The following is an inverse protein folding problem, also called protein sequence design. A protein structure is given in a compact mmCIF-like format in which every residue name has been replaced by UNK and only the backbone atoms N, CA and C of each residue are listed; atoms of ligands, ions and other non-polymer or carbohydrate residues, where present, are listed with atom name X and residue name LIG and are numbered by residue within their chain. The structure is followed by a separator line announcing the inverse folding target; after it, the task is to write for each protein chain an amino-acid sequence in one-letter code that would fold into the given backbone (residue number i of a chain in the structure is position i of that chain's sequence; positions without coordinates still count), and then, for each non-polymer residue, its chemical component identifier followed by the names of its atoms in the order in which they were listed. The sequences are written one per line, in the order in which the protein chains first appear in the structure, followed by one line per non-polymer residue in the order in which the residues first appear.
data_IF_762360268582
#
_entry.id   IF_762360268582
#
_cell.length_a   1.000
_cell.length_b   1.000
_cell.length_c   1.000
_cell.angle_alpha   90.00
_cell.angle_beta   90.00
_cell.angle_gamma   90.00
#
_symmetry.space_group_name_H-M   'P 1'
#
loop_
_entity.id
_entity.type
_entity.pdbx_description
1 polymer ?
#
# COMPACT_ATOMS: atom_id res chain seq x y z
N UNK A 1 -13.70 26.64 -6.74
CA UNK A 1 -14.78 25.72 -7.62
C UNK A 1 -14.57 23.98 -6.58
N UNK A 2 -15.99 23.95 -5.86
CA UNK A 2 -15.71 22.50 -4.99
C UNK A 2 -15.90 21.26 -5.59
N UNK A 3 -14.80 20.67 -5.80
CA UNK A 3 -15.24 19.63 -5.74
C UNK A 3 -16.86 19.02 -5.03
N UNK A 4 -17.83 18.38 -5.96
CA UNK A 4 -19.35 17.82 -5.82
C UNK A 4 -18.49 16.41 -4.56
N UNK A 5 -18.58 16.13 -3.26
CA UNK A 5 -18.79 15.26 -3.03
C UNK A 5 -19.72 13.87 -3.77
N UNK A 6 -19.12 13.15 -4.39
CA UNK A 6 -19.68 12.63 -5.33
C UNK A 6 -20.13 11.41 -3.95
N UNK A 7 -21.91 11.12 -4.29
CA UNK A 7 -22.22 10.18 -3.52
C UNK A 7 -21.77 8.52 -4.07
N UNK A 8 -21.94 7.67 -3.47
CA UNK A 8 -21.16 6.37 -3.90
C UNK A 8 -22.30 6.00 -4.78
N UNK A 9 -23.07 6.32 -5.53
CA UNK A 9 -23.64 5.93 -6.75
C UNK A 9 -23.08 6.95 -7.48
N UNK A 10 -23.01 8.12 -7.59
CA UNK A 10 -22.58 8.79 -8.81
C UNK A 10 -21.10 8.37 -9.10
N UNK A 11 -20.32 8.08 -7.70
CA UNK A 11 -18.82 7.23 -7.62
C UNK A 11 -19.03 6.04 -8.65
N UNK A 12 -19.86 5.30 -8.71
CA UNK A 12 -20.02 4.34 -9.36
C UNK A 12 -20.36 4.64 -10.43
N UNK A 13 -21.42 5.06 -11.26
CA UNK A 13 -21.72 5.55 -12.41
C UNK A 13 -20.32 6.32 -13.27
N UNK A 14 -19.28 7.05 -12.30
CA UNK A 14 -17.75 7.29 -12.89
C UNK A 14 -17.06 6.03 -13.05
N UNK A 15 -16.88 4.91 -12.04
CA UNK A 15 -16.19 4.07 -11.88
C UNK A 15 -17.02 3.17 -13.64
N UNK A 16 -18.36 3.28 -13.90
CA UNK A 16 -18.60 2.39 -15.14
C UNK A 16 -18.22 2.95 -16.48
N UNK A 17 -18.31 4.36 -16.30
CA UNK A 17 -17.44 4.79 -17.82
C UNK A 17 -16.26 4.66 -18.06
N UNK A 18 -15.31 4.18 -16.65
CA UNK A 18 -13.96 3.89 -17.01
C UNK A 18 -13.94 2.54 -17.68
N UNK A 19 -14.77 1.79 -16.88
CA UNK A 19 -14.40 0.02 -16.89
C UNK A 19 -15.18 -0.05 -18.74
N UNK A 20 -15.96 0.97 -19.13
CA UNK A 20 -16.53 0.54 -20.47
C UNK A 20 -15.43 1.45 -21.49
N UNK A 21 -14.59 2.38 -20.76
CA UNK A 21 -13.78 2.91 -21.59
C UNK A 21 -12.48 1.82 -21.73
N UNK A 22 -12.65 1.16 -20.88
CA UNK A 22 -11.20 0.01 -21.06
C UNK A 22 -11.20 -1.03 -21.89
N UNK A 23 -13.16 -1.64 -21.49
CA UNK A 23 -13.63 -2.22 -22.69
C UNK A 23 -13.36 -2.30 -24.23
N UNK A 24 -13.62 -0.84 -24.48
CA UNK A 24 -13.16 -0.67 -25.90
C UNK A 24 -12.31 -0.66 -26.31
N UNK A 25 -11.26 -0.30 -25.07
CA UNK A 25 -9.45 -0.75 -25.46
C UNK A 25 -8.71 -1.48 -25.75
N UNK A 26 -9.59 -2.41 -24.95
CA UNK A 26 -9.16 -4.27 -25.10
C UNK A 26 -9.93 -4.65 -26.28
N UNK A 27 -10.94 -4.41 -26.67
CA UNK A 27 -11.79 -4.56 -28.08
C UNK A 27 -10.78 -3.83 -29.02
N UNK A 28 -10.65 -3.46 -29.07
CA UNK A 28 -9.79 -2.55 -29.98
C UNK A 28 -8.31 -3.01 -30.54
N UNK A 29 -7.97 -3.71 -29.41
CA UNK A 29 -6.55 -4.20 -29.64
C UNK A 29 -5.50 -3.21 -29.29
N UNK A 30 -5.64 -1.87 -28.77
CA UNK A 30 -5.03 -1.00 -28.70
C UNK A 30 -4.23 -0.68 -27.63
N UNK A 31 -4.88 -1.44 -26.59
CA UNK A 31 -4.12 -1.33 -25.10
C UNK A 31 -3.12 -1.95 -25.20
N UNK A 32 -1.80 -2.16 -25.87
CA UNK A 32 -0.21 -2.48 -26.34
C UNK A 32 0.28 -0.97 -26.18
N UNK A 33 -0.20 -0.06 -26.97
CA UNK A 33 -0.55 1.19 -27.15
C UNK A 33 0.23 1.87 -25.64
N UNK A 34 -0.82 1.59 -24.72
CA UNK A 34 -0.95 2.60 -23.22
C UNK A 34 0.57 2.46 -22.50
N UNK A 35 1.32 3.35 -22.32
CA UNK A 35 2.00 3.43 -21.22
C UNK A 35 1.37 3.61 -19.89
N UNK A 36 2.97 3.47 -18.49
CA UNK A 36 2.44 3.66 -17.26
C UNK A 36 1.91 5.09 -17.06
N UNK A 37 2.32 5.95 -17.60
CA UNK A 37 2.04 7.34 -17.75
C UNK A 37 0.21 7.81 -18.72
N UNK A 38 -0.02 6.83 -19.76
CA UNK A 38 -1.33 7.19 -20.07
C UNK A 38 -2.27 6.26 -19.02
N UNK A 39 -1.79 5.15 -18.63
CA UNK A 39 -3.11 4.60 -17.95
C UNK A 39 -3.03 5.51 -16.19
N UNK A 40 -1.72 5.68 -16.06
CA UNK A 40 -2.13 7.04 -14.62
C UNK A 40 -3.11 7.81 -15.19
N UNK A 41 -2.77 9.10 -16.27
CA UNK A 41 -3.56 9.82 -16.26
C UNK A 41 -5.25 9.37 -16.90
N UNK A 42 -4.85 8.36 -17.80
CA UNK A 42 -6.25 8.24 -18.28
C UNK A 42 -7.32 7.16 -17.57
N UNK A 43 -6.64 6.31 -16.32
CA UNK A 43 -7.93 5.77 -15.60
C UNK A 43 -7.64 6.22 -14.31
N UNK A 44 -6.45 5.87 -13.77
CA UNK A 44 -6.22 5.52 -12.37
C UNK A 44 -6.76 7.15 -11.49
N UNK A 45 -5.64 8.29 -12.53
CA UNK A 45 -6.38 9.64 -11.71
C UNK A 45 -7.84 9.51 -11.62
N UNK A 46 -8.76 9.35 -12.77
CA UNK A 46 -9.76 9.32 -12.36
C UNK A 46 -10.63 8.64 -11.96
N UNK A 47 -10.32 7.61 -11.76
CA UNK A 47 -10.37 6.23 -10.58
C UNK A 47 -10.48 6.96 -9.44
N UNK A 48 -9.08 7.33 -8.93
CA UNK A 48 -9.45 7.94 -7.38
C UNK A 48 -9.94 9.40 -7.18
N UNK A 49 -10.33 10.25 -8.66
CA UNK A 49 -11.07 11.31 -8.12
C UNK A 49 -12.65 10.60 -8.14
N UNK A 50 -13.21 9.75 -8.98
CA UNK A 50 -14.43 9.08 -8.81
C UNK A 50 -14.85 8.77 -6.87
N UNK A 51 -13.40 7.80 -6.86
CA UNK A 51 -13.55 7.95 -5.37
C UNK A 51 -13.24 8.67 -4.35
N UNK A 52 -13.32 10.22 -4.46
CA UNK A 52 -13.83 11.03 -3.62
C UNK A 52 -12.22 11.79 -3.40
N UNK A 53 -11.14 11.37 -4.08
CA UNK A 53 -9.82 11.83 -3.60
C UNK A 53 -9.70 13.17 -4.45
N UNK A 54 -9.04 14.05 -3.92
CA UNK A 54 -8.72 15.46 -4.73
C UNK A 54 -7.23 15.30 -5.49
N UNK A 55 -7.21 14.73 -6.29
CA UNK A 55 -5.94 14.08 -7.18
C UNK A 55 -5.48 15.50 -7.70
N UNK A 56 -5.92 16.18 -8.20
CA UNK A 56 -5.40 17.81 -8.73
C UNK A 56 -5.38 18.70 -7.33
N UNK A 57 -5.47 18.47 -5.84
CA UNK A 57 -5.28 19.15 -4.75
C UNK A 57 -5.56 20.58 -4.90
N UNK A 58 -6.74 20.98 -5.48
CA UNK A 58 -7.59 22.25 -6.01
C UNK A 58 -7.85 22.52 -5.40
N UNK A 59 -8.28 21.57 -3.39
CA UNK A 59 -9.13 22.29 -2.58
C UNK A 59 -8.15 22.02 -1.51
N UNK A 60 -6.88 20.88 -1.06
CA UNK A 60 -6.20 20.05 -0.32
C UNK A 60 -5.14 20.25 -0.98
N UNK A 61 -4.38 21.08 -0.47
CA UNK A 61 -2.75 20.94 -0.54
C UNK A 61 -2.16 19.44 -0.12
N UNK A 62 -1.47 18.48 -0.98
CA UNK A 62 -1.09 17.32 -0.69
C UNK A 62 -1.96 16.19 -0.64
N UNK A 63 -3.29 16.29 -0.95
CA UNK A 63 -3.90 15.10 -0.87
C UNK A 63 -3.53 13.81 -1.13
N UNK A 64 -2.94 14.17 -2.33
CA UNK A 64 -2.26 13.06 -3.32
C UNK A 64 -1.13 14.07 -3.79
N UNK A 65 0.06 13.33 -3.50
CA UNK A 65 1.68 13.77 -3.68
C UNK A 65 1.79 12.38 -4.93
N UNK A 66 2.18 13.11 -5.89
CA UNK A 66 2.98 12.44 -7.52
C UNK A 66 4.67 12.41 -6.89
N UNK A 67 4.53 11.04 -7.52
CA UNK A 67 6.05 10.96 -7.92
C UNK A 67 7.00 11.43 -6.24
N UNK A 68 6.11 10.54 -4.95
CA UNK A 68 6.96 11.25 -4.02
C UNK A 68 8.40 10.35 -3.53
N UNK A 69 9.46 10.84 -3.70
CA UNK A 69 10.58 10.07 -3.09
C UNK A 69 10.47 9.41 -2.10
N UNK A 70 11.21 8.33 -1.74
CA UNK A 70 11.47 7.80 -0.37
C UNK A 70 12.86 7.12 -0.85
N UNK A 71 14.09 7.01 0.78
CA UNK A 71 14.82 7.28 0.64
C UNK A 71 15.52 5.94 -0.10
N UNK A 72 14.92 5.02 -0.51
CA UNK A 72 15.40 4.13 -1.74
C UNK A 72 14.66 3.90 -2.72
N UNK A 73 14.01 4.93 -3.35
CA UNK A 73 13.39 4.61 -4.66
C UNK A 73 12.20 5.86 -4.13
N UNK A 74 11.12 5.80 -5.73
CA UNK A 74 9.72 6.47 -5.47
C UNK A 74 8.65 5.52 -5.61
N UNK A 75 7.42 6.26 -5.26
CA UNK A 75 6.09 5.69 -5.22
C UNK A 75 5.67 6.59 -6.25
N UNK A 76 4.60 6.02 -6.99
CA UNK A 76 3.69 6.87 -8.12
C UNK A 76 2.69 7.77 -7.42
N UNK A 77 1.89 7.49 -6.35
CA UNK A 77 0.79 8.41 -5.72
C UNK A 77 1.25 7.76 -4.20
N UNK A 78 1.00 9.17 -3.01
CA UNK A 78 0.99 9.12 -2.02
C UNK A 78 -0.79 9.45 -1.43
N UNK A 79 -1.23 8.92 -0.70
CA UNK A 79 -2.44 9.50 -0.70
C UNK A 79 -2.74 9.86 0.65
N UNK A 80 -3.32 10.95 1.07
CA UNK A 80 -3.04 11.37 2.33
C UNK A 80 -4.10 12.35 2.86
N UNK A 81 -4.21 11.81 4.18
CA UNK A 81 -5.20 12.75 4.85
C UNK A 81 -4.91 13.59 5.70
N UNK A 82 -5.10 15.03 5.61
CA UNK A 82 -4.68 16.04 7.12
C UNK A 82 -2.91 15.86 7.11
N UNK A 83 -2.00 15.41 5.58
CA UNK A 83 -0.99 15.17 5.56
C UNK A 83 -0.21 14.25 5.79
N UNK A 84 -1.12 13.21 6.40
CA UNK A 84 -0.83 12.08 6.84
C UNK A 84 -0.66 10.85 5.84
N UNK A 85 -0.22 10.08 5.53
CA UNK A 85 0.08 9.32 4.52
C UNK A 85 -1.37 8.02 4.54
N UNK A 86 -2.15 7.57 3.58
CA UNK A 86 -2.81 6.39 4.29
C UNK A 86 -2.85 5.31 3.56
N UNK A 87 -2.24 5.50 2.60
CA UNK A 87 -1.84 4.46 1.44
C UNK A 87 -0.71 5.28 0.49
N UNK A 88 -0.12 4.15 0.24
CA UNK A 88 0.73 4.01 -1.54
C UNK A 88 0.03 3.59 -2.44
N UNK A 89 0.30 4.32 -3.79
CA UNK A 89 0.07 3.63 -4.92
C UNK A 89 1.13 3.19 -5.86
N UNK A 90 1.26 1.88 -6.19
CA UNK A 90 1.97 1.44 -7.88
C UNK A 90 1.35 1.81 -8.44
N UNK A 91 1.60 2.21 -9.52
CA UNK A 91 0.78 1.96 -11.26
C UNK A 91 1.71 1.58 -12.11
N UNK A 92 1.20 0.26 -13.11
CA UNK A 92 1.71 -0.57 -14.38
C UNK A 92 1.12 -0.08 -14.98
N UNK A 93 1.54 0.17 -16.33
CA UNK A 93 0.80 -0.07 -18.16
C UNK A 93 0.01 -1.02 -17.75
N UNK A 94 -1.22 -0.48 -18.33
CA UNK A 94 -2.26 -1.77 -19.14
C UNK A 94 -1.22 -3.09 -19.31
N UNK A 95 -1.98 -4.03 -18.62
CA UNK A 95 -1.98 -6.01 -19.02
C UNK A 95 -0.30 -6.39 -18.74
N UNK A 96 0.35 -5.38 -17.62
CA UNK A 96 1.84 -5.89 -16.53
C UNK A 96 1.07 -6.83 -15.84
N UNK A 97 2.01 -7.74 -15.84
CA UNK A 97 1.78 -8.95 -14.76
C UNK A 97 1.68 -8.64 -13.26
N UNK A 98 0.59 -8.21 -12.60
CA UNK A 98 0.24 -7.69 -11.10
C UNK A 98 0.96 -8.94 -10.34
N UNK A 99 1.23 -9.84 -10.66
CA UNK A 99 1.58 -10.96 -9.90
C UNK A 99 3.03 -11.13 -9.90
N UNK A 100 4.04 -10.19 -10.75
CA UNK A 100 5.79 -10.54 -10.90
C UNK A 100 5.76 -9.51 -9.12
N UNK A 101 6.88 -10.42 -8.26
CA UNK A 101 7.13 -10.42 -7.05
C UNK A 101 8.32 -8.86 -7.29
N UNK A 102 8.94 -8.77 -7.87
CA UNK A 102 9.27 -7.06 -8.11
C UNK A 102 8.35 -5.80 -7.87
N UNK A 103 7.01 -6.07 -8.37
CA UNK A 103 5.99 -4.83 -8.39
C UNK A 103 5.67 -4.68 -6.39
N UNK A 104 5.47 -6.18 -6.11
CA UNK A 104 4.64 -6.28 -5.30
C UNK A 104 5.62 -5.88 -4.09
N UNK A 105 6.85 -6.33 -4.01
CA UNK A 105 8.19 -6.31 -3.30
C UNK A 105 8.36 -4.53 -3.03
N UNK A 106 8.48 -3.72 -4.18
CA UNK A 106 8.34 -2.22 -4.39
C UNK A 106 7.43 -1.76 -3.72
N UNK A 107 6.02 -1.90 -3.58
CA UNK A 107 4.82 -1.05 -3.45
C UNK A 107 4.54 -1.69 -1.52
N UNK A 108 5.14 -3.08 -1.01
CA UNK A 108 5.31 -3.37 0.11
C UNK A 108 6.54 -2.37 1.26
N UNK A 109 7.31 -2.53 0.22
CA UNK A 109 8.86 -2.23 0.96
C UNK A 109 8.96 -1.04 1.32
N UNK A 110 8.61 0.39 0.04
CA UNK A 110 7.93 1.64 0.57
C UNK A 110 6.95 2.16 1.22
N UNK A 111 5.65 0.97 1.62
CA UNK A 111 5.03 1.45 2.65
C UNK A 111 5.10 1.02 4.14
N UNK A 112 5.88 0.29 3.73
CA UNK A 112 7.15 -0.72 5.11
C UNK A 112 8.16 0.83 5.62
N UNK A 113 8.45 1.26 4.72
CA UNK A 113 10.20 2.21 4.92
C UNK A 113 9.42 3.53 5.43
N UNK A 114 8.17 4.22 5.15
CA UNK A 114 7.36 5.17 5.32
C UNK A 114 6.20 4.74 6.54
N UNK A 115 6.44 3.89 7.17
CA UNK A 115 5.52 3.34 8.29
C UNK A 115 4.01 4.06 7.98
N UNK A 116 3.72 3.36 6.55
CA UNK A 116 2.01 3.39 5.92
C UNK A 116 1.52 1.86 6.23
N UNK A 117 0.65 1.94 6.53
CA UNK A 117 -0.06 0.58 6.78
C UNK A 117 -0.29 -0.70 5.39
N UNK A 118 -0.63 0.36 4.59
CA UNK A 118 -1.18 0.01 3.10
C UNK A 118 -0.64 0.29 2.06
N UNK A 119 -0.33 -0.63 1.11
CA UNK A 119 -0.18 -0.43 -0.47
C UNK A 119 -0.51 -0.70 -1.21
N UNK A 120 -0.80 -0.24 -2.34
CA UNK A 120 -1.78 0.01 -3.61
C UNK A 120 -1.39 -0.55 -4.52
N UNK A 121 -1.77 -1.66 -5.34
CA UNK A 121 -0.60 -1.84 -6.93
C UNK A 121 -1.85 -2.13 -7.69
N UNK A 122 -1.74 -1.55 -9.14
CA UNK A 122 -2.69 -1.13 -10.17
C UNK A 122 -2.41 -1.34 -11.46
N UNK A 123 -2.75 -1.87 -12.49
CA UNK A 123 -2.93 -1.90 -13.72
C UNK A 123 -4.43 -0.95 -14.15
N UNK A 124 -5.17 -0.54 -13.44
CA UNK A 124 -6.43 -0.91 -13.93
C UNK A 124 -7.44 -1.61 -14.47
N UNK A 125 -6.79 -2.86 -15.08
CA UNK A 125 -7.63 -4.28 -15.30
C UNK A 125 -7.78 -4.66 -13.89
N UNK A 126 -6.56 -5.28 -12.98
CA UNK A 126 -6.96 -5.35 -11.77
C UNK A 126 -6.68 -4.95 -10.72
N UNK A 127 -7.10 -4.49 -9.25
CA UNK A 127 -6.51 -3.79 -8.38
C UNK A 127 -6.27 -4.86 -7.07
N UNK A 128 -5.01 -4.74 -6.56
CA UNK A 128 -4.53 -5.49 -5.74
C UNK A 128 -3.90 -4.58 -4.46
N UNK A 129 -3.96 -5.14 -2.97
CA UNK A 129 -4.23 -4.12 -1.77
C UNK A 129 -3.20 -5.22 -0.87
N UNK A 130 -2.08 -4.43 -0.16
CA UNK A 130 -0.95 -5.18 0.72
C UNK A 130 -1.62 -4.82 1.86
N UNK A 131 -1.18 -5.45 2.77
CA UNK A 131 -0.80 -4.90 4.03
C UNK A 131 0.51 -4.64 4.75
N UNK A 132 1.40 -3.20 4.24
CA UNK A 132 2.73 -3.80 4.54
C UNK A 132 3.12 -4.06 6.07
N UNK A 133 2.96 -4.16 7.30
CA UNK A 133 3.02 -4.64 8.34
C UNK A 133 3.20 -6.08 8.46
N UNK A 134 2.50 -6.37 7.43
CA UNK A 134 2.48 -7.95 7.54
C UNK A 134 4.03 -8.63 6.87
N UNK A 135 4.83 -8.96 7.78
CA UNK A 135 6.22 -9.91 7.76
C UNK A 135 5.88 -11.11 7.21
N UNK A 136 6.44 -11.04 5.69
CA UNK A 136 6.38 -12.87 5.43
C UNK A 136 7.61 -12.55 4.21
N UNK A 137 8.25 -13.73 4.40
CA UNK A 137 9.05 -14.29 3.61
C UNK A 137 9.10 -14.03 2.13
N UNK A 138 7.86 -13.89 1.85
CA UNK A 138 6.99 -14.11 0.37
C UNK A 138 6.01 -12.81 0.50
N UNK A 139 6.34 -11.79 -0.23
CA UNK A 139 5.34 -10.85 -0.17
C UNK A 139 4.36 -10.46 -1.02
N UNK A 140 4.05 -11.62 -1.66
CA UNK A 140 2.47 -12.18 -2.27
C UNK A 140 1.70 -12.30 -0.86
N UNK A 141 2.19 -13.02 0.19
CA UNK A 141 1.71 -13.32 1.32
C UNK A 141 0.49 -12.03 2.35
N UNK A 142 1.47 -10.62 1.93
CA UNK A 142 1.14 -9.55 2.13
C UNK A 142 0.05 -9.07 1.44
N UNK A 143 -0.49 -10.10 0.84
CA UNK A 143 -2.15 -9.17 0.02
C UNK A 143 -3.36 -9.20 1.16
N UNK A 144 -3.99 -7.92 1.21
CA UNK A 144 -5.01 -7.96 1.59
C UNK A 144 -5.86 -8.65 0.76
N UNK A 145 -7.29 -9.45 1.23
CA UNK A 145 -8.49 -9.20 0.52
C UNK A 145 -8.10 -10.23 -0.97
N UNK A 146 -9.04 -10.53 -1.80
CA UNK A 146 -8.72 -10.94 -3.25
C UNK A 146 -8.05 -9.76 -4.19
N UNK A 147 -7.34 -10.46 -4.95
CA UNK A 147 -7.27 -9.48 -6.30
C UNK A 147 -8.61 -8.97 -6.99
N UNK A 148 -8.97 -7.77 -7.27
CA UNK A 148 -10.22 -6.96 -7.50
C UNK A 148 -10.10 -6.70 -9.28
N UNK A 149 -10.21 -7.53 -10.14
CA UNK A 149 -10.22 -7.36 -11.17
C UNK A 149 -11.52 -6.77 -11.94
N UNK A 150 -11.20 -5.46 -12.90
CA UNK A 150 -11.96 -4.21 -13.79
C UNK A 150 -13.43 -4.69 -13.83
N UNK A 151 -13.94 -6.35 -13.79
CA UNK A 151 -14.86 -6.40 -14.41
C UNK A 151 -16.00 -6.63 -13.10
N UNK A 152 -15.48 -6.88 -12.08
CA UNK A 152 -16.01 -6.76 -11.01
C UNK A 152 -16.01 -5.65 -10.19
N UNK A 153 -15.36 -4.47 -10.82
CA UNK A 153 -15.56 -3.09 -9.87
C UNK A 153 -17.33 -2.69 -9.42
N UNK A 154 -17.99 -2.82 -10.69
CA UNK A 154 -19.19 -2.83 -10.51
C UNK A 154 -20.04 -3.39 -9.65
N UNK A 155 -19.82 -4.79 -9.66
CA UNK A 155 -20.32 -6.02 -9.01
C UNK A 155 -19.94 -6.06 -7.41
N UNK A 156 -18.78 -5.72 -7.15
CA UNK A 156 -18.45 -5.66 -5.84
C UNK A 156 -17.70 -4.24 -5.20
N UNK A 157 -18.66 -3.54 -5.86
CA UNK A 157 -18.56 -1.75 -5.08
C UNK A 157 -18.17 -1.74 -4.50
N UNK A 158 -18.27 -1.99 -3.34
CA UNK A 158 -18.35 -1.97 -2.17
C UNK A 158 -16.68 -2.42 -1.63
N UNK A 159 -16.19 -3.21 -1.74
CA UNK A 159 -14.65 -3.46 -1.85
C UNK A 159 -14.29 -2.39 -2.39
N UNK A 160 -14.37 -2.02 -4.00
CA UNK A 160 -13.44 -0.71 -4.31
C UNK A 160 -13.85 0.23 -3.36
N UNK A 161 -14.67 0.55 -2.98
CA UNK A 161 -15.09 1.72 -1.99
C UNK A 161 -14.62 1.68 -1.22
N UNK A 162 -13.79 0.42 -0.07
CA UNK A 162 -12.75 0.80 1.02
C UNK A 162 -11.55 1.05 0.35
N UNK A 163 -11.07 1.87 -0.91
CA UNK A 163 -9.81 2.50 -1.10
C UNK A 163 -10.97 4.13 -1.54
N UNK A 164 -11.89 4.37 -1.05
CA UNK A 164 -12.54 5.88 -0.89
C UNK A 164 -12.05 6.84 0.14
N UNK A 165 -11.53 8.21 -0.30
CA UNK A 165 -11.58 8.59 0.63
C UNK A 165 -12.25 9.04 2.11
N UNK A 166 -13.57 8.73 2.12
CA UNK A 166 -14.86 8.33 3.42
C UNK A 166 -14.35 7.33 4.05
N UNK A 167 -14.07 6.03 3.24
CA UNK A 167 -14.27 4.63 3.91
C UNK A 167 -12.12 4.76 4.75
N UNK A 168 -11.36 5.79 4.11
CA UNK A 168 -9.89 5.83 4.92
C UNK A 168 -10.41 6.75 6.12
N UNK A 169 -10.98 7.58 6.29
CA UNK A 169 -11.53 8.70 7.49
C UNK A 169 -12.18 7.69 8.23
N UNK A 170 -12.98 6.61 7.79
CA UNK A 170 -13.60 6.16 8.68
C UNK A 170 -13.02 4.50 9.32
N UNK A 171 -11.74 4.71 8.46
CA UNK A 171 -10.47 3.52 8.73
C UNK A 171 -11.37 2.01 8.50
N UNK A 172 -12.48 1.75 7.66
CA UNK A 172 -13.10 0.51 7.50
C UNK A 172 -12.21 -0.67 6.55
N UNK A 173 -11.43 -0.14 6.59
CA UNK A 173 -10.14 -0.84 5.82
C UNK A 173 -9.58 -1.70 6.72
N UNK A 174 -9.18 -0.48 8.01
CA UNK A 174 -8.30 -1.81 9.25
C UNK A 174 -9.29 -2.25 10.05
N UNK A 175 -10.55 -2.27 9.90
CA UNK A 175 -11.43 -3.01 10.65
C UNK A 175 -11.54 -3.95 9.94
N UNK A 176 -12.01 -3.99 8.50
CA UNK A 176 -11.56 -5.21 7.54
C UNK A 176 -10.81 -6.21 8.01
N UNK A 177 -9.22 -5.72 8.05
CA UNK A 177 -7.71 -5.97 8.57
C UNK A 177 -7.89 -6.93 9.68
N UNK A 178 -8.59 -6.28 10.85
CA UNK A 178 -8.64 -6.30 12.01
C UNK A 178 -9.70 -7.79 12.42
N UNK A 179 -10.70 -8.26 11.68
CA UNK A 179 -11.80 -9.08 11.22
C UNK A 179 -11.25 -10.29 11.17
N UNK A 180 -10.16 -10.00 9.91
CA UNK A 180 -9.74 -11.45 9.09
C UNK A 180 -8.81 -11.73 9.97
N UNK A 181 -8.36 -11.23 11.08
CA UNK A 181 -7.13 -11.72 12.26
C UNK A 181 -5.59 -11.14 11.46
N UNK A 182 -6.13 -10.47 10.40
CA UNK A 182 -4.77 -10.03 9.78
C UNK A 182 -3.60 -8.30 10.33
N UNK A 183 -3.97 -8.34 11.82
CA UNK A 183 -3.36 -7.62 12.01
C UNK A 183 -2.15 -8.37 13.37
N UNK A 184 -1.06 -8.69 12.26
CA UNK A 184 0.25 -9.75 13.92
C UNK A 184 0.39 -7.40 14.38
N UNK A 185 0.05 -7.57 15.56
CA UNK A 185 0.20 -6.53 16.58
C UNK A 185 1.51 -5.51 16.22
N UNK A 186 1.29 -4.27 15.44
CA UNK A 186 2.16 -3.49 15.46
C UNK A 186 3.45 -3.84 16.44
N UNK A 187 4.92 -4.37 15.43
CA UNK A 187 5.73 -4.56 16.05
C UNK A 187 6.62 -3.27 15.76
N UNK A 188 6.23 -2.34 16.46
CA UNK A 188 6.84 -0.71 16.66
C UNK A 188 8.21 -0.66 15.91
N UNK A 189 9.08 0.18 15.08
CA UNK A 189 10.23 -0.08 14.56
C UNK A 189 10.92 0.01 15.84
N UNK A 190 11.24 -0.39 17.13
CA UNK A 190 11.70 -0.36 18.08
C UNK A 190 11.77 -1.22 18.47
N UNK A 191 10.21 -2.29 17.94
CA UNK A 191 10.26 -3.70 18.59
C UNK A 191 11.00 -4.61 17.54
N UNK A 192 11.17 -4.12 16.73
CA UNK A 192 12.01 -5.08 14.88
C UNK A 192 13.58 -4.23 15.63
N UNK A 193 13.69 -3.16 15.82
CA UNK A 193 15.37 -2.77 16.27
C UNK A 193 15.82 -3.41 17.50
N UNK A 194 14.75 -3.80 18.31
CA UNK A 194 15.28 -4.55 19.37
C UNK A 194 15.83 -5.63 19.43
N UNK A 195 14.77 -6.64 18.33
CA UNK A 195 14.44 -7.84 17.54
C UNK A 195 15.94 -7.85 16.52
N UNK A 196 16.19 -7.23 15.85
CA UNK A 196 17.76 -6.90 15.18
C UNK A 196 18.61 -6.71 16.02
N UNK A 197 18.76 -5.79 16.88
CA UNK A 197 20.13 -5.63 17.87
C UNK A 197 20.43 -7.10 18.45
N UNK A 198 19.00 -8.08 19.05
CA UNK A 198 19.21 -8.95 20.00
C UNK A 198 19.82 -10.48 18.90
N UNK A 199 19.17 -10.27 17.76
CA UNK A 199 20.03 -10.98 16.45
C UNK A 199 21.02 -11.07 16.48
N UNK A 200 21.89 -9.46 16.50
CA UNK A 200 22.90 -9.32 16.06
C UNK A 200 23.93 -9.56 17.69
N UNK A 201 23.56 -9.45 18.74
CA UNK A 201 23.81 -9.59 19.72
C UNK A 201 24.19 -11.14 19.78
N UNK A 202 23.21 -11.73 19.52
CA UNK A 202 23.46 -13.62 19.49
C UNK A 202 24.40 -14.10 18.75
N UNK A 203 24.83 -13.34 17.53
CA UNK A 203 25.44 -13.89 16.42
C UNK A 203 26.87 -13.29 17.05
N UNK A 204 26.96 -11.95 17.59
CA UNK A 204 28.53 -11.86 18.04
C UNK A 204 29.01 -12.75 19.08
N UNK A 205 28.20 -12.78 20.17
CA UNK A 205 27.97 -13.80 21.37
C UNK A 205 28.58 -15.02 20.74
N UNK A 206 27.99 -15.68 19.80
CA UNK A 206 28.24 -16.83 19.26
C UNK A 206 29.72 -17.12 18.51
N UNK A 207 29.84 -15.84 17.69
CA UNK A 207 31.23 -16.20 17.18
C UNK A 207 32.29 -15.85 17.70
N UNK A 208 32.09 -14.91 18.98
CA UNK A 208 33.15 -14.79 20.06
C UNK A 208 33.14 -16.00 20.84
N UNK A 209 32.53 -16.96 21.05
CA UNK A 209 32.62 -17.99 21.92
C UNK A 209 32.11 -17.52 23.10
N UNK A 210 31.70 -16.08 23.44
CA UNK A 210 31.23 -15.43 24.78
C UNK A 210 29.00 -16.11 24.70
N UNK A 211 29.39 -17.25 25.54
CA UNK A 211 28.02 -17.95 25.63
C UNK A 211 28.18 -17.63 27.19
N UNK A 212 28.01 -16.93 27.83
CA UNK A 212 27.43 -16.10 29.15
C UNK A 212 26.10 -17.68 29.77
N UNK A 213 26.15 -18.38 30.08
CA UNK A 213 25.43 -19.39 31.06
C UNK A 213 24.05 -18.75 31.40
N UNK A 214 23.10 -17.77 31.14
CA UNK A 214 21.53 -17.69 31.27
C UNK A 214 21.95 -16.15 31.92
N UNK A 215 21.11 -15.88 29.86
CA UNK A 215 20.45 -14.39 30.23
C UNK A 215 19.18 -14.71 30.79
N UNK A 216 18.71 -14.59 31.54
CA UNK A 216 17.60 -14.47 32.11
C UNK A 216 16.56 -12.91 31.54
N UNK A 217 15.67 -13.37 30.56
CA UNK A 217 14.83 -11.98 30.03
C UNK A 217 14.38 -10.95 30.76
N UNK A 218 14.25 -11.33 31.99
CA UNK A 218 13.79 -10.53 32.83
C UNK A 218 14.76 -9.42 33.83
N UNK A 219 16.29 -9.76 33.62
CA UNK A 219 17.04 -8.92 33.78
C UNK A 219 18.23 -8.09 33.10
N UNK A 220 18.39 -6.70 32.84
CA UNK A 220 19.39 -6.52 32.00
C UNK A 220 20.75 -6.95 33.18
N UNK A 221 21.84 -7.70 32.29
CA UNK A 221 23.09 -8.11 32.68
C UNK A 221 24.20 -6.50 33.20
N UNK A 222 24.63 -6.29 34.00
CA UNK A 222 24.97 -4.96 34.73
C UNK A 222 26.68 -4.82 33.58
N UNK A 223 27.06 -5.15 32.84
CA UNK A 223 28.17 -5.31 32.10
C UNK A 223 28.19 -5.20 30.63
N UNK A 224 28.76 -3.82 30.71
CA UNK A 224 29.83 -3.37 29.97
C UNK A 224 29.42 -1.65 29.63
N UNK A 225 29.51 -0.86 30.52
CA UNK A 225 30.19 0.07 30.06
C UNK A 225 31.50 0.56 30.19
N UNK A 226 32.05 -0.01 29.10
CA UNK A 226 33.46 0.07 28.35
C UNK A 226 33.79 -0.52 26.96
N UNK A 227 33.13 0.43 26.18
CA UNK A 227 34.17 0.70 24.47
C UNK A 227 33.30 1.40 23.70
N UNK A 228 33.60 2.71 24.05
CA UNK A 228 33.63 3.84 22.79
C UNK A 228 33.71 3.72 21.76
#
# INVERSE_FOLDING_TARGET
MVLRQLTKEQAKEEVKKLVDKYARIVESGSIKRYKEEDTKAEFIEPLFEALGWDVRNTENDDEVVREEKISKGRVDYSFRINGIPKFFLEAKALKEDLGNIKFVEQAVNYSWHKGCTWAVLTDFEAIKIFNAEWKSANPLQAQFGQTLPCQLFLEKFDTLWLLSRESFEKKLLDIEAEKWGKKIKKTSVDKQLLSDLTRFRFIICTRLGIIEKGIDENKPSQLLFEVI
#
